data_IF_952328525899
#
_entry.id   IF_952328525899
#
_cell.length_a   1.000
_cell.length_b   1.000
_cell.length_c   1.000
_cell.angle_alpha   90.00
_cell.angle_beta   90.00
_cell.angle_gamma   90.00
#
_symmetry.space_group_name_H-M   'P 1'
#
loop_
_entity.id
_entity.type
_entity.pdbx_description
1 polymer ?
#
# COMPACT_ATOMS: atom_id res chain seq x y z
N UNK A 1 41.37 12.71 -35.26
CA UNK A 1 41.81 11.48 -35.06
C UNK A 1 41.74 11.42 -33.19
N UNK A 2 41.58 11.48 -32.26
CA UNK A 2 40.70 10.28 -31.50
C UNK A 2 42.12 9.98 -31.07
N UNK A 3 42.21 10.48 -29.25
CA UNK A 3 41.69 9.04 -28.52
C UNK A 3 41.20 9.98 -26.99
N UNK A 4 40.30 8.90 -26.47
CA UNK A 4 39.85 9.77 -25.28
C UNK A 4 40.98 9.51 -24.27
N UNK A 5 40.48 9.86 -23.23
CA UNK A 5 39.97 9.02 -21.72
C UNK A 5 39.62 9.72 -20.47
N UNK A 6 38.16 9.24 -20.63
CA UNK A 6 37.33 9.54 -19.50
C UNK A 6 38.05 9.48 -17.97
N UNK A 7 37.48 10.60 -17.32
CA UNK A 7 37.60 10.18 -15.58
C UNK A 7 36.36 9.68 -15.18
N UNK A 8 36.64 8.27 -15.00
CA UNK A 8 35.99 7.42 -14.18
C UNK A 8 35.36 8.19 -12.80
N UNK A 9 34.28 8.68 -12.53
CA UNK A 9 33.60 8.94 -11.47
C UNK A 9 33.37 7.92 -10.65
N UNK A 10 34.12 7.12 -9.79
CA UNK A 10 33.39 6.04 -8.93
C UNK A 10 32.25 6.29 -7.69
N UNK A 11 31.01 6.15 -8.06
CA UNK A 11 30.21 6.93 -7.49
C UNK A 11 29.89 5.76 -5.72
N UNK A 12 29.50 6.28 -4.89
CA UNK A 12 29.64 5.42 -3.44
C UNK A 12 28.17 4.73 -3.70
N UNK A 13 28.14 3.42 -3.93
CA UNK A 13 26.81 2.39 -3.86
C UNK A 13 26.48 2.71 -2.32
N UNK A 14 25.08 2.89 -2.93
CA UNK A 14 23.77 3.18 -1.66
C UNK A 14 23.71 1.73 -1.38
N UNK A 15 24.10 1.29 -0.41
CA UNK A 15 24.64 0.24 0.66
C UNK A 15 22.85 0.57 1.18
N UNK A 16 21.96 -0.05 0.86
CA UNK A 16 20.61 -0.13 1.53
C UNK A 16 20.75 -0.70 2.79
N UNK A 17 20.89 0.12 4.12
CA UNK A 17 21.02 -0.52 4.97
C UNK A 17 19.61 -1.71 5.08
N UNK A 18 20.11 -2.58 4.78
CA UNK A 18 19.07 -3.58 5.69
C UNK A 18 18.70 -3.02 6.78
N UNK A 19 17.32 -2.77 7.44
CA UNK A 19 17.03 -2.39 8.50
C UNK A 19 17.00 -3.79 8.94
N UNK A 20 17.46 -4.27 9.54
CA UNK A 20 18.11 -5.22 10.82
C UNK A 20 17.07 -4.32 12.00
N UNK A 21 15.62 -4.60 11.68
CA UNK A 21 14.36 -4.82 12.80
C UNK A 21 15.00 -5.22 14.04
N UNK A 22 15.17 -4.15 14.92
CA UNK A 22 15.65 -4.28 16.28
C UNK A 22 14.94 -5.48 17.33
N UNK A 23 15.61 -6.42 17.37
CA UNK A 23 15.15 -7.34 18.12
C UNK A 23 15.21 -7.44 19.68
N UNK A 24 14.76 -5.81 19.74
CA UNK A 24 15.42 -5.71 21.39
C UNK A 24 13.96 -4.34 21.94
N UNK A 25 13.40 -4.15 20.65
CA UNK A 25 12.22 -3.46 21.04
C UNK A 25 11.26 -4.12 22.11
N UNK A 26 10.34 -3.58 23.00
CA UNK A 26 9.71 -3.81 24.33
C UNK A 26 8.44 -4.13 23.27
N UNK A 27 7.91 -5.45 23.79
CA UNK A 27 6.57 -5.92 23.33
C UNK A 27 5.54 -4.08 23.42
N UNK A 28 5.76 -3.54 23.78
CA UNK A 28 4.49 -2.25 23.62
C UNK A 28 4.66 -1.69 22.52
N UNK A 29 6.08 -1.41 22.47
CA UNK A 29 6.86 -0.60 21.25
C UNK A 29 6.12 -0.97 19.50
N UNK A 30 6.44 -2.67 19.87
CA UNK A 30 6.08 -3.64 18.46
C UNK A 30 4.53 -3.41 18.43
N UNK A 31 3.68 -3.53 19.44
CA UNK A 31 2.82 -3.31 19.59
C UNK A 31 1.95 -1.96 18.61
N UNK A 32 2.80 -0.84 19.56
CA UNK A 32 2.33 0.10 18.89
C UNK A 32 2.50 0.84 17.52
N UNK A 33 4.15 0.35 16.82
CA UNK A 33 3.85 0.60 15.59
C UNK A 33 3.13 -0.64 14.71
N UNK A 34 2.94 -1.53 15.06
CA UNK A 34 1.56 -2.74 14.51
C UNK A 34 0.57 -2.08 13.84
N UNK A 35 0.05 -1.30 15.38
CA UNK A 35 -1.17 -0.55 14.88
C UNK A 35 -1.05 0.55 14.21
N UNK A 36 0.15 1.15 14.50
CA UNK A 36 0.26 2.94 14.08
C UNK A 36 0.34 2.48 12.29
N UNK A 37 0.87 0.91 11.91
CA UNK A 37 1.15 0.62 10.75
C UNK A 37 -0.23 0.32 9.97
N UNK A 38 -1.18 -0.05 10.65
CA UNK A 38 -2.47 -0.63 10.41
C UNK A 38 -3.33 0.74 9.92
N UNK A 39 -3.23 1.22 11.13
CA UNK A 39 -4.21 2.64 10.52
C UNK A 39 -3.70 3.20 9.46
N UNK A 40 -2.34 3.55 9.21
CA UNK A 40 -1.41 4.17 7.64
C UNK A 40 -1.98 3.39 6.80
N UNK A 41 -2.09 1.88 6.46
CA UNK A 41 -2.78 1.14 5.99
C UNK A 41 -4.09 1.62 5.23
N UNK A 42 -4.81 1.37 6.41
CA UNK A 42 -6.70 1.97 6.54
C UNK A 42 -6.64 2.95 5.30
N UNK A 43 -6.16 4.09 5.92
CA UNK A 43 -6.05 5.68 5.10
C UNK A 43 -5.60 5.10 3.73
N UNK A 44 -4.56 4.98 3.39
CA UNK A 44 -3.93 4.55 2.04
C UNK A 44 -5.52 3.62 0.97
N UNK A 45 -5.60 2.47 1.67
CA UNK A 45 -6.70 1.60 1.22
C UNK A 45 -7.89 2.65 1.29
N UNK A 46 -8.19 3.54 1.76
CA UNK A 46 -9.49 4.52 1.47
C UNK A 46 -9.41 5.68 0.19
N UNK A 47 -8.07 6.03 0.51
CA UNK A 47 -7.58 7.05 -0.76
C UNK A 47 -7.61 6.13 -2.06
N UNK A 48 -7.28 4.93 -1.81
CA UNK A 48 -7.15 3.66 -3.13
C UNK A 48 -8.63 3.66 -3.64
N UNK A 49 -9.44 3.40 -2.15
CA UNK A 49 -11.31 3.13 -2.97
C UNK A 49 -11.89 4.55 -3.90
N UNK A 50 -11.11 5.98 -3.16
CA UNK A 50 -11.74 6.98 -3.74
C UNK A 50 -11.39 7.27 -5.07
N UNK A 51 -10.49 7.17 -5.43
CA UNK A 51 -9.58 6.82 -6.63
C UNK A 51 -10.54 5.59 -7.38
N UNK A 52 -10.08 4.65 -7.35
CA UNK A 52 -11.34 3.41 -8.18
C UNK A 52 -12.81 4.17 -8.46
N UNK A 53 -13.54 4.92 -7.38
CA UNK A 53 -15.13 5.24 -7.59
C UNK A 53 -15.32 5.67 -9.01
N UNK A 54 -14.76 6.11 -9.70
CA UNK A 54 -15.14 6.62 -10.80
C UNK A 54 -15.24 5.61 -11.99
N UNK A 55 -14.50 4.33 -11.79
CA UNK A 55 -14.97 3.01 -12.39
C UNK A 55 -16.05 2.16 -12.26
N UNK A 56 -16.43 2.36 -11.22
CA UNK A 56 -17.70 1.31 -10.62
C UNK A 56 -18.54 1.21 -12.17
N UNK A 57 -18.88 2.10 -12.44
CA UNK A 57 -19.64 2.11 -13.57
C UNK A 57 -19.32 1.37 -14.33
N UNK A 58 -17.81 1.25 -14.96
CA UNK A 58 -17.11 0.40 -15.84
C UNK A 58 -17.19 -0.56 -15.71
N UNK A 59 -16.64 -1.12 -14.47
CA UNK A 59 -16.64 -2.83 -13.77
C UNK A 59 -18.27 -3.26 -14.03
N UNK A 60 -19.09 -2.43 -13.30
CA UNK A 60 -20.06 -2.68 -13.29
C UNK A 60 -21.02 -3.22 -14.75
N UNK A 61 -20.67 -2.80 -15.71
CA UNK A 61 -20.63 -2.94 -17.04
C UNK A 61 -19.70 -4.13 -17.52
N UNK A 62 -19.00 -4.30 -17.06
CA UNK A 62 -18.18 -5.80 -17.85
C UNK A 62 -19.08 -7.31 -17.10
N UNK A 63 -19.50 -6.96 -15.93
CA UNK A 63 -20.68 -8.43 -15.69
C UNK A 63 -22.32 -8.20 -16.30
N UNK A 64 -21.91 -6.91 -17.58
CA UNK A 64 -23.33 -7.23 -18.08
C UNK A 64 -23.80 -7.85 -19.25
N UNK A 65 -24.68 -8.26 -19.82
CA UNK A 65 -24.55 -8.53 -21.27
C UNK A 65 -24.71 -8.02 -22.45
N UNK A 66 -24.58 -6.44 -22.19
CA UNK A 66 -24.97 -5.76 -22.69
C UNK A 66 -23.39 -4.92 -23.46
N UNK A 67 -23.39 -4.40 -24.57
CA UNK A 67 -22.15 -4.26 -25.14
C UNK A 67 -21.72 -3.22 -24.46
N UNK A 68 -20.52 -2.54 -24.49
CA UNK A 68 -19.51 -1.69 -23.56
C UNK A 68 -20.09 -0.55 -24.90
N UNK A 69 -20.35 0.46 -23.98
CA UNK A 69 -20.31 1.88 -25.14
C UNK A 69 -18.73 2.70 -25.26
N UNK A 70 -18.75 3.73 -25.65
CA UNK A 70 -17.51 3.87 -26.09
C UNK A 70 -16.47 4.42 -25.36
N UNK A 71 -16.74 5.26 -24.34
CA UNK A 71 -16.45 5.40 -22.57
C UNK A 71 -16.06 4.27 -22.15
N UNK A 72 -17.11 3.49 -22.12
CA UNK A 72 -16.18 2.48 -20.82
C UNK A 72 -15.03 1.57 -21.90
N UNK A 73 -15.03 1.58 -23.33
CA UNK A 73 -14.06 1.08 -23.71
C UNK A 73 -12.68 1.82 -24.19
N UNK A 74 -12.88 3.28 -23.80
CA UNK A 74 -11.85 3.86 -23.49
C UNK A 74 -11.13 3.89 -22.24
N UNK A 75 -11.64 4.05 -21.29
CA UNK A 75 -11.76 3.62 -20.32
C UNK A 75 -11.11 2.71 -19.48
N UNK A 76 -11.70 1.55 -20.33
CA UNK A 76 -11.04 -0.45 -20.13
C UNK A 76 -9.41 -0.40 -20.43
N UNK A 77 -9.41 0.50 -21.37
CA UNK A 77 -7.77 0.28 -22.63
C UNK A 77 -6.89 1.14 -21.33
N UNK A 78 -7.44 2.31 -20.52
CA UNK A 78 -6.73 3.07 -19.54
C UNK A 78 -5.84 2.27 -18.69
N UNK A 79 -4.14 3.29 -18.74
CA UNK A 79 -3.59 2.44 -17.49
C UNK A 79 -3.97 3.05 -16.70
N UNK A 80 -4.53 3.95 -16.39
CA UNK A 80 -5.20 4.10 -15.23
C UNK A 80 -5.95 4.00 -14.24
N UNK A 81 -6.87 3.03 -15.12
CA UNK A 81 -8.14 2.14 -14.81
C UNK A 81 -7.43 0.46 -14.25
N UNK A 82 -6.56 0.27 -15.15
CA UNK A 82 -5.74 -0.99 -14.63
C UNK A 82 -4.88 -0.67 -13.11
N UNK A 83 -3.89 0.34 -13.12
CA UNK A 83 -3.67 0.60 -11.50
C UNK A 83 -4.41 1.19 -10.44
N UNK A 84 -5.76 1.60 -10.83
CA UNK A 84 -6.57 2.09 -9.81
C UNK A 84 -6.70 0.56 -8.99
N UNK A 85 -7.06 -0.35 -9.66
CA UNK A 85 -7.85 -1.49 -9.63
C UNK A 85 -6.16 -2.45 -9.14
N UNK A 86 -5.40 -2.69 -9.59
CA UNK A 86 -4.25 -3.19 -8.79
C UNK A 86 -3.98 -2.88 -7.16
N UNK A 87 -4.22 -1.65 -7.25
CA UNK A 87 -3.27 -0.85 -6.08
C UNK A 87 -4.03 -0.83 -4.78
N UNK A 88 -5.31 -0.82 -5.24
CA UNK A 88 -6.69 -1.06 -4.75
C UNK A 88 -6.44 -2.35 -4.11
N UNK A 89 -6.31 -3.58 -5.05
CA UNK A 89 -6.14 -4.60 -4.49
C UNK A 89 -5.28 -5.39 -3.90
N UNK A 90 -4.14 -4.43 -3.80
CA UNK A 90 -2.81 -5.06 -3.19
C UNK A 90 -3.00 -4.30 -1.64
N UNK A 91 -3.41 -2.88 -1.80
CA UNK A 91 -3.46 -2.47 -0.59
C UNK A 91 -4.67 -2.95 0.47
N UNK A 92 -5.89 -3.91 0.07
CA UNK A 92 -6.82 -4.76 0.44
C UNK A 92 -6.39 -5.97 0.66
N UNK A 93 -5.39 -6.33 0.02
CA UNK A 93 -4.88 -7.56 0.60
C UNK A 93 -3.77 -7.48 1.94
N UNK A 94 -3.23 -6.15 1.90
CA UNK A 94 -1.88 -5.56 2.95
C UNK A 94 -2.74 -5.16 4.26
N UNK A 95 -3.72 -4.38 3.90
CA UNK A 95 -4.67 -4.14 4.91
C UNK A 95 -5.20 -5.48 5.65
N UNK A 96 -5.77 -6.60 4.70
CA UNK A 96 -6.74 -7.31 5.43
C UNK A 96 -5.36 -8.35 6.38
N UNK A 97 -4.05 -8.72 5.94
CA UNK A 97 -2.93 -9.25 6.62
C UNK A 97 -1.94 -8.51 7.87
N UNK A 98 -2.29 -7.60 7.74
CA UNK A 98 -2.24 -6.31 8.82
C UNK A 98 -2.95 -6.76 10.09
N UNK A 99 -4.69 -7.10 9.73
CA UNK A 99 -5.57 -6.40 10.19
C UNK A 99 -5.63 -7.96 11.58
N UNK A 100 -5.30 -8.97 11.58
CA UNK A 100 -5.30 -10.49 12.89
C UNK A 100 -3.78 -9.72 13.82
N UNK A 101 -2.87 -8.85 12.47
CA UNK A 101 -1.59 -8.60 13.78
C UNK A 101 -2.18 -7.26 14.66
N UNK A 102 -2.53 -6.41 13.84
CA UNK A 102 -3.30 -5.02 14.62
C UNK A 102 -4.39 -5.57 15.55
N UNK A 103 -5.22 -6.20 15.53
CA UNK A 103 -5.78 -6.97 17.16
C UNK A 103 -5.48 -7.41 17.94
N UNK A 104 -3.96 -8.48 17.96
CA UNK A 104 -3.64 -8.26 19.02
C UNK A 104 -2.71 -7.00 19.51
N UNK A 105 -1.92 -6.07 18.65
CA UNK A 105 -1.26 -5.32 19.45
C UNK A 105 -2.14 -4.83 19.78
N UNK A 106 -3.21 -4.42 20.02
CA UNK A 106 -4.52 -3.70 20.35
C UNK A 106 -4.84 -4.53 21.74
N UNK A 107 -4.90 -5.25 21.89
CA UNK A 107 -5.01 -6.15 22.84
C UNK A 107 -3.61 -6.23 24.39
N UNK A 108 -2.56 -6.08 23.51
CA UNK A 108 -1.50 -5.46 24.71
C UNK A 108 -1.10 -3.94 24.84
N UNK A 109 -1.67 -3.43 23.84
CA UNK A 109 -1.72 -1.52 24.93
C UNK A 109 -3.38 -1.52 25.05
N UNK A 110 -4.53 -1.87 25.06
CA UNK A 110 -5.60 -1.82 25.51
C UNK A 110 -5.61 -1.47 26.86
N UNK A 111 -4.94 -2.34 28.09
CA UNK A 111 -5.40 -2.33 29.36
C UNK A 111 -4.43 -0.95 29.65
N UNK A 112 -3.11 -0.53 29.47
CA UNK A 112 -2.43 0.76 29.48
C UNK A 112 -3.00 1.78 29.25
N UNK A 113 -4.01 1.93 27.79
CA UNK A 113 -4.75 3.18 27.12
C UNK A 113 -5.65 3.49 28.36
N UNK A 114 -6.45 1.81 28.79
CA UNK A 114 -7.71 2.17 29.65
C UNK A 114 -7.38 2.15 31.20
N UNK A 115 -6.39 1.72 31.62
CA UNK A 115 -6.01 2.43 33.08
C UNK A 115 -6.00 3.75 33.34
N UNK A 116 -5.83 4.66 32.13
CA UNK A 116 -5.48 6.08 32.66
C UNK A 116 -6.59 6.76 32.37
N UNK A 117 -8.07 6.27 32.15
CA UNK A 117 -9.31 6.97 32.03
C UNK A 117 -9.82 6.82 33.05
#
# INVERSE_FOLDING_TARGET
MVESSASNQSKPSRKSSKQSADLTAAPLEVAAADLARFAALRVKLQDAQEKAKPYVELIEALFRSDPLNDRQIELAKSKDFAKALTHLATLKVESDAASAKAGEAWEILKPILMVNS
#
